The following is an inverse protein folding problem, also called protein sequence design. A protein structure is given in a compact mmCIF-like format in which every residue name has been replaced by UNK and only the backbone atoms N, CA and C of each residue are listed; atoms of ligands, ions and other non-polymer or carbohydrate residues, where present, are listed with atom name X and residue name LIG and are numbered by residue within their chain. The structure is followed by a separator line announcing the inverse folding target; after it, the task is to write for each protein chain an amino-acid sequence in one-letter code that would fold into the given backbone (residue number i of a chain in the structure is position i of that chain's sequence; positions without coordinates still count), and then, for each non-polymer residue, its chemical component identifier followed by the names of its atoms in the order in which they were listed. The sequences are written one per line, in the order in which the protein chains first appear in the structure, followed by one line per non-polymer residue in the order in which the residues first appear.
data_IF_307081595599
#
_entry.id   IF_307081595599
#
_cell.length_a   1.000
_cell.length_b   1.000
_cell.length_c   1.000
_cell.angle_alpha   90.00
_cell.angle_beta   90.00
_cell.angle_gamma   90.00
#
_symmetry.space_group_name_H-M   'P 1'
#
loop_
_entity.id
_entity.type
_entity.pdbx_description
1 polymer ?
#
# COMPACT_ATOMS: atom_id res chain seq x y z
N UNK A 1 -21.76 -7.47 -0.31
CA UNK A 1 -20.87 -7.80 1.34
C UNK A 1 -20.74 -6.82 2.23
N UNK A 2 -21.30 -7.97 3.22
CA UNK A 2 -21.53 -7.31 4.56
C UNK A 2 -20.16 -6.92 5.28
N UNK A 3 -20.70 -5.96 5.62
CA UNK A 3 -19.46 -4.85 6.82
C UNK A 3 -18.52 -5.94 7.55
N UNK A 4 -19.21 -6.89 7.92
CA UNK A 4 -18.55 -8.21 8.62
C UNK A 4 -17.62 -8.29 7.12
N UNK A 5 -17.82 -8.57 6.13
CA UNK A 5 -17.03 -9.40 5.10
C UNK A 5 -15.76 -8.44 4.76
N UNK A 6 -16.36 -7.48 4.82
CA UNK A 6 -15.18 -5.89 3.93
C UNK A 6 -13.98 -5.92 5.01
N UNK A 7 -14.34 -5.74 6.28
CA UNK A 7 -13.46 -5.53 7.48
C UNK A 7 -12.40 -6.65 7.43
N UNK A 8 -13.15 -7.87 7.28
CA UNK A 8 -12.33 -9.60 7.50
C UNK A 8 -10.98 -9.13 6.19
N UNK A 9 -12.01 -8.98 5.18
CA UNK A 9 -10.98 -8.56 3.93
C UNK A 9 -10.22 -7.32 4.18
N UNK A 10 -10.16 -6.28 5.03
CA UNK A 10 -9.41 -5.43 5.00
C UNK A 10 -8.20 -6.05 6.05
N UNK A 11 -8.83 -6.26 7.53
CA UNK A 11 -7.72 -7.00 7.56
C UNK A 11 -6.67 -8.02 7.16
N UNK A 12 -7.30 -8.74 7.12
CA UNK A 12 -6.25 -10.17 6.02
C UNK A 12 -5.88 -9.58 5.16
N UNK A 13 -6.02 -8.64 4.20
CA UNK A 13 -5.56 -7.96 3.17
C UNK A 13 -3.85 -7.36 3.95
N UNK A 14 -4.26 -6.56 4.60
CA UNK A 14 -3.67 -5.71 5.39
C UNK A 14 -2.28 -6.35 5.98
N UNK A 15 -2.80 -7.59 6.50
CA UNK A 15 -1.74 -8.38 7.74
C UNK A 15 -0.73 -8.81 6.39
N UNK A 16 -1.05 -9.07 5.15
CA UNK A 16 -0.43 -10.01 4.23
C UNK A 16 0.14 -8.91 3.48
N UNK A 17 -0.27 -7.95 3.05
CA UNK A 17 0.78 -6.57 2.44
C UNK A 17 1.55 -6.11 3.65
N UNK A 18 1.26 -6.14 4.96
CA UNK A 18 2.83 -5.54 5.63
C UNK A 18 3.39 -6.64 6.10
N UNK A 19 3.20 -8.40 6.19
CA UNK A 19 4.15 -9.32 5.68
C UNK A 19 4.96 -9.25 3.99
N UNK A 20 4.99 -8.81 3.37
CA UNK A 20 5.24 -8.69 2.16
C UNK A 20 6.13 -7.51 2.49
N UNK A 21 5.78 -6.20 2.78
CA UNK A 21 6.15 -5.39 2.98
C UNK A 21 7.86 -5.17 4.06
N UNK A 22 7.68 -5.96 5.02
CA UNK A 22 8.65 -6.33 5.74
C UNK A 22 9.96 -7.18 5.00
N UNK A 23 9.43 -8.18 4.38
CA UNK A 23 10.09 -9.07 3.24
C UNK A 23 10.98 -7.95 2.46
N UNK A 24 10.05 -7.02 1.78
CA UNK A 24 10.73 -6.14 0.97
C UNK A 24 12.05 -5.28 1.19
N UNK A 25 11.29 -5.21 2.67
CA UNK A 25 12.35 -3.94 3.37
C UNK A 25 14.02 -4.84 3.92
N UNK A 26 13.49 -5.61 4.63
CA UNK A 26 14.84 -6.60 4.72
C UNK A 26 15.29 -7.22 3.31
N UNK A 27 15.07 -7.42 2.43
CA UNK A 27 15.81 -7.52 0.82
C UNK A 27 16.67 -6.37 0.82
N UNK A 28 15.78 -5.52 0.56
CA UNK A 28 16.57 -3.90 0.55
C UNK A 28 18.13 -3.50 1.43
N UNK A 29 18.17 -4.01 2.55
CA UNK A 29 18.61 -3.48 3.51
C UNK A 29 20.00 -4.31 3.39
N UNK A 30 19.34 -5.93 2.86
CA UNK A 30 20.30 -7.11 3.00
C UNK A 30 20.85 -7.54 1.87
N UNK A 31 20.44 -7.33 0.52
CA UNK A 31 20.42 -8.28 -0.71
C UNK A 31 20.53 -6.45 -2.13
N UNK A 32 19.49 -6.12 -1.95
CA UNK A 32 19.57 -4.93 -3.02
C UNK A 32 20.46 -3.93 -2.94
N UNK A 33 20.81 -3.93 -1.27
CA UNK A 33 21.57 -2.62 -1.48
C UNK A 33 23.34 -2.52 -1.90
N UNK A 34 23.87 -3.54 -2.02
CA UNK A 34 24.85 -3.99 -3.18
C UNK A 34 24.86 -4.31 -4.17
N UNK A 35 23.70 -3.86 -4.64
CA UNK A 35 23.23 -4.44 -6.50
C UNK A 35 23.10 -3.37 -7.12
N UNK A 36 22.26 -2.33 -6.50
CA UNK A 36 21.86 -1.15 -6.87
C UNK A 36 22.31 0.35 -6.60
N UNK A 37 22.08 1.25 -7.60
CA UNK A 37 22.55 2.55 -6.18
C UNK A 37 21.74 3.14 -5.69
N UNK A 38 22.36 4.09 -4.96
CA UNK A 38 21.93 4.66 -3.73
C UNK A 38 20.18 4.97 -4.13
N UNK A 39 20.48 5.45 -4.94
CA UNK A 39 19.27 6.58 -5.25
C UNK A 39 18.24 5.30 -6.32
N UNK A 40 18.69 4.51 -6.36
CA UNK A 40 17.33 3.34 -6.42
C UNK A 40 17.12 2.22 -5.31
N UNK A 41 17.88 2.32 -4.06
CA UNK A 41 17.88 2.08 -2.72
C UNK A 41 17.02 2.99 -2.66
N UNK A 42 16.89 4.41 -2.62
CA UNK A 42 16.20 4.89 -1.64
C UNK A 42 14.73 5.01 -2.17
N UNK A 43 14.44 4.79 -3.54
CA UNK A 43 13.31 4.15 -4.30
C UNK A 43 12.29 3.16 -4.03
N UNK A 44 13.57 1.86 -3.70
CA UNK A 44 12.17 0.94 -3.25
C UNK A 44 12.24 1.31 -1.61
N UNK A 45 12.81 1.79 -0.70
CA UNK A 45 13.06 1.72 0.64
C UNK A 45 11.06 2.99 0.46
N UNK A 46 11.69 3.70 -0.45
CA UNK A 46 9.73 4.15 -1.12
C UNK A 46 8.57 3.69 -0.94
N UNK A 47 9.17 3.09 -1.76
CA UNK A 47 8.11 1.77 -1.92
C UNK A 47 7.45 0.94 -0.84
N UNK A 48 8.37 0.48 -0.18
CA UNK A 48 8.24 0.08 1.05
C UNK A 48 7.35 0.94 2.22
N UNK A 49 8.13 1.54 2.24
CA UNK A 49 7.44 2.74 3.27
C UNK A 49 5.87 2.89 2.77
N UNK A 50 5.57 2.88 2.03
CA UNK A 50 3.63 3.48 1.84
C UNK A 50 3.42 2.31 2.13
N UNK A 51 3.65 1.24 0.98
CA UNK A 51 2.75 -0.19 1.39
C UNK A 51 2.97 -0.37 2.70
N UNK A 52 3.84 -0.50 4.00
CA UNK A 52 3.79 -0.49 5.11
C UNK A 52 2.11 0.47 5.80
N UNK A 53 2.65 1.92 5.23
CA UNK A 53 2.05 3.13 5.86
C UNK A 53 0.13 2.96 5.66
N UNK A 54 -0.15 1.63 4.18
CA UNK A 54 -1.66 1.53 3.72
C UNK A 54 -2.02 0.47 4.45
N UNK A 55 -0.93 -0.75 4.69
CA UNK A 55 -1.16 -2.25 5.26
C UNK A 55 -2.14 -1.40 6.27
N UNK A 56 -0.97 -1.03 7.11
CA UNK A 56 -1.46 -0.36 8.45
C UNK A 56 -3.18 -0.01 8.80
N UNK A 57 -2.77 0.66 7.76
CA UNK A 57 -4.68 1.75 7.68
C UNK A 57 -5.24 0.80 7.06
N UNK A 58 -5.21 -0.13 6.02
CA UNK A 58 -6.21 -1.38 6.07
C UNK A 58 -6.60 -2.11 7.56
N UNK A 59 -5.61 -2.30 8.21
CA UNK A 59 -5.67 -3.35 9.59
C UNK A 59 -6.48 -2.46 10.39
N UNK A 60 -6.28 -1.02 10.87
CA UNK A 60 -6.88 -0.15 11.63
C UNK A 60 -8.54 -0.40 11.34
N UNK A 61 -8.73 0.05 9.57
CA UNK A 61 -9.83 -0.29 9.63
C UNK A 61 -10.83 -1.12 9.51
N UNK A 62 -9.77 -2.27 9.30
CA UNK A 62 -10.65 -3.16 9.26
C UNK A 62 -11.07 -3.98 10.79
N UNK A 63 -10.40 -3.92 11.52
CA UNK A 63 -10.19 -3.75 13.36
C UNK A 63 -11.30 -2.96 14.05
N UNK A 64 -11.59 -1.93 13.44
CA UNK A 64 -12.28 -0.83 14.26
C UNK A 64 -14.41 -1.60 13.97
N UNK A 65 -14.62 -0.64 15.04
CA UNK A 65 -15.83 -0.95 15.20
C UNK A 65 -16.68 0.28 14.14
N UNK A 66 -15.67 0.67 13.26
CA UNK A 66 -16.48 1.68 12.37
C UNK A 66 -16.56 0.94 11.01
N UNK A 67 -17.90 2.08 10.16
CA UNK A 67 -18.04 1.30 8.57
C UNK A 67 -17.29 1.98 7.32
N UNK A 68 -16.68 1.26 6.63
CA UNK A 68 -16.26 2.48 5.42
C UNK A 68 -17.06 1.59 4.46
N UNK A 69 -16.78 2.34 3.33
CA UNK A 69 -16.85 2.40 2.10
C UNK A 69 -16.16 1.27 1.33
N UNK A 70 -16.60 0.27 0.70
CA UNK A 70 -16.03 -0.83 0.21
C UNK A 70 -14.86 -0.02 -0.79
N UNK A 71 -15.56 0.85 -1.90
CA UNK A 71 -15.10 1.68 -3.01
C UNK A 71 -13.31 2.53 -1.89
N UNK A 72 -13.44 2.81 -1.01
CA UNK A 72 -12.33 3.35 -0.13
C UNK A 72 -11.01 1.94 -0.25
N UNK A 73 -11.59 0.71 -0.02
CA UNK A 73 -10.48 -0.63 0.21
C UNK A 73 -10.16 -0.69 -1.38
N UNK A 74 -10.37 -0.70 -2.05
CA UNK A 74 -10.48 -0.85 -3.68
C UNK A 74 -9.82 0.42 -4.43
N UNK A 75 -9.91 1.68 -3.80
CA UNK A 75 -8.65 2.80 -4.41
C UNK A 75 -7.65 2.59 -3.31
N UNK A 76 -7.28 2.22 -2.12
CA UNK A 76 -6.13 2.15 -1.64
C UNK A 76 -5.56 0.94 -2.34
N UNK A 77 -6.31 -0.30 -2.30
CA UNK A 77 -5.35 -1.24 -2.96
C UNK A 77 -5.22 -1.13 -4.34
N UNK A 78 -5.49 -0.60 -5.03
CA UNK A 78 -5.36 -0.25 -6.31
C UNK A 78 -4.02 0.46 -6.37
N UNK A 79 -4.18 1.87 -5.72
CA UNK A 79 -3.35 2.96 -5.07
C UNK A 79 -1.83 2.34 -4.92
N UNK A 80 -2.09 1.49 -4.10
CA UNK A 80 -1.06 1.34 -3.28
C UNK A 80 -0.14 -0.07 -4.55
N UNK A 81 -1.20 -0.74 -5.27
CA UNK A 81 -0.63 -1.54 -6.36
C UNK A 81 0.02 -1.00 -7.46
N UNK A 82 -0.25 0.17 -8.11
CA UNK A 82 0.10 1.07 -8.98
C UNK A 82 1.28 1.38 -8.13
N UNK A 83 1.28 2.07 -7.18
CA UNK A 83 2.34 3.09 -6.39
C UNK A 83 3.66 2.09 -6.39
N UNK A 84 3.29 1.77 -5.48
CA UNK A 84 4.81 0.74 -4.95
C UNK A 84 5.17 -0.39 -5.82
N UNK A 85 4.21 -1.25 -6.93
CA UNK A 85 4.25 -1.91 -7.74
C UNK A 85 5.38 -1.13 -8.98
N UNK A 86 5.25 0.01 -9.16
CA UNK A 86 5.43 0.61 -9.90
C UNK A 86 7.17 1.31 -9.91
N UNK A 87 7.41 1.33 -8.10
CA UNK A 87 8.50 1.80 -7.95
C UNK A 87 9.69 0.62 -7.74
N UNK A 88 8.88 -0.87 -7.10
CA UNK A 88 9.99 -1.97 -7.26
C UNK A 88 9.99 -2.40 -8.09
N UNK A 89 8.67 -2.31 -9.60
CA UNK A 89 9.58 -2.74 -10.81
C UNK A 89 10.59 -1.68 -11.87
N UNK A 90 10.40 -0.14 -11.17
CA UNK A 90 11.44 0.66 -12.02
C UNK A 90 12.86 0.05 -11.39
N UNK A 91 12.56 -0.49 -9.72
CA UNK A 91 14.25 -0.56 -9.17
C UNK A 91 15.15 -1.89 -9.95
N UNK A 92 13.42 -2.67 -10.04
CA UNK A 92 14.33 -4.38 -10.34
C UNK A 92 14.94 -4.38 -12.03
N UNK A 93 13.67 -3.72 -12.63
CA UNK A 93 13.79 -3.61 -13.95
C UNK A 93 14.89 -2.44 -15.07
N UNK A 94 15.33 -1.39 -13.55
CA UNK A 94 16.01 -0.28 -14.34
C UNK A 94 15.52 0.56 -15.09
N UNK A 95 14.07 0.75 -14.82
CA UNK A 95 13.52 1.68 -15.81
C UNK A 95 13.06 2.70 -15.30
N UNK A 96 13.55 3.63 -14.96
CA UNK A 96 13.18 5.03 -14.50
C UNK A 96 11.81 5.40 -15.22
N UNK A 97 11.48 5.21 -16.57
CA UNK A 97 9.89 5.66 -16.47
C UNK A 97 9.05 5.25 -16.23
N UNK A 98 8.89 4.31 -15.41
CA UNK A 98 7.84 3.62 -14.49
C UNK A 98 7.71 5.19 -13.51
N UNK A 99 8.82 5.64 -13.09
CA UNK A 99 7.93 6.88 -12.32
C UNK A 99 6.91 7.89 -12.07
N UNK A 100 7.00 8.05 -13.46
CA UNK A 100 6.15 8.43 -14.52
C UNK A 100 4.61 7.86 -13.70
N UNK A 101 4.73 6.58 -13.98
CA UNK A 101 3.31 5.59 -13.22
C UNK A 101 3.35 6.07 -11.91
N UNK A 102 3.71 6.08 -11.13
CA UNK A 102 3.68 6.20 -9.19
C UNK A 102 2.75 7.27 -8.80
N UNK A 103 2.94 8.19 -9.21
CA UNK A 103 1.52 9.48 -9.11
C UNK A 103 0.15 9.10 -9.19
N UNK A 104 0.02 8.02 -9.77
CA UNK A 104 -1.10 7.97 -10.47
C UNK A 104 -1.76 7.13 -9.27
N UNK A 105 -1.12 5.93 -8.58
CA UNK A 105 -1.22 5.29 -7.67
C UNK A 105 -0.90 5.85 -6.27
N UNK A 106 -0.26 6.68 -5.94
CA UNK A 106 -0.56 7.96 -5.27
C UNK A 106 -1.74 8.68 -4.86
N UNK A 107 -1.92 9.25 -6.01
CA UNK A 107 -3.48 10.10 -5.95
C UNK A 107 -4.26 9.33 -5.63
N UNK A 108 -4.35 7.92 -6.21
CA UNK A 108 -5.14 6.78 -5.70
C UNK A 108 -5.87 6.59 -4.52
N UNK A 109 -4.29 6.08 -3.94
CA UNK A 109 -4.05 6.25 -2.52
C UNK A 109 -4.59 7.27 -1.29
N UNK A 110 -4.21 9.00 -1.78
CA UNK A 110 -5.04 9.42 -1.07
C UNK A 110 -6.66 9.68 -0.98
N UNK A 111 -7.18 9.48 -2.47
CA UNK A 111 -8.84 9.33 -2.54
C UNK A 111 -9.36 8.54 -2.00
N UNK A 112 -8.46 7.09 -1.48
CA UNK A 112 -8.92 5.80 -0.66
C UNK A 112 -8.77 6.35 0.89
N UNK A 113 -8.31 6.84 1.12
CA UNK A 113 -7.66 7.52 2.86
C UNK A 113 -9.08 8.64 2.89
N UNK A 114 -8.96 9.66 1.91
CA UNK A 114 -10.27 10.51 2.40
C UNK A 114 -11.29 9.89 2.34
N UNK A 115 -11.72 9.43 1.37
CA UNK A 115 -13.24 8.13 1.26
C UNK A 115 -13.16 7.51 2.55
N UNK A 116 -12.33 6.84 3.11
CA UNK A 116 -12.42 6.28 4.17
C UNK A 116 -12.64 7.04 5.36
N UNK A 117 -11.90 8.53 5.26
CA UNK A 117 -12.32 9.39 6.82
C UNK A 117 -14.12 10.12 6.56
N UNK A 118 -14.27 10.34 4.90
CA UNK A 118 -15.69 11.04 4.78
C UNK A 118 -16.82 9.88 5.25
N UNK A 119 -16.55 8.85 4.71
CA UNK A 119 -17.40 8.14 4.71
C UNK A 119 -17.65 6.89 6.29
N UNK A 120 -16.46 7.15 7.03
CA UNK A 120 -16.42 6.63 7.78
C UNK A 120 -17.41 6.47 9.06
N UNK A 121 -17.96 5.59 9.72
CA UNK A 121 -19.95 5.77 10.34
C UNK A 121 -19.53 4.29 11.34
N UNK A 122 -20.29 4.71 12.89
CA UNK A 122 -20.47 3.72 13.58
C UNK A 122 -21.08 2.49 13.04
N UNK A 123 -20.75 1.50 13.55
CA UNK A 123 -21.41 0.05 13.28
C UNK A 123 -22.60 0.09 14.31
N UNK A 124 -23.82 -0.22 13.77
CA UNK A 124 -24.96 -0.52 14.36
C UNK A 124 -25.06 -2.07 15.07
#
# INVERSE_FOLDING_TARGET
LGTYRMALLMTRTGLVVLTLAIICGAFGVHGLGSMVTENRLETWETAVRYQAWMSLSMIGLGVSSFKVSSWAFWFVCSGLLIFSGSLYALVLLDLGILGVVAPIGGALMIAGLLLSAISLKPCD
#
